data_IF_277534709191
#
_entry.id   IF_277534709191
#
_cell.length_a   1.000
_cell.length_b   1.000
_cell.length_c   1.000
_cell.angle_alpha   90.00
_cell.angle_beta   90.00
_cell.angle_gamma   90.00
#
_symmetry.space_group_name_H-M   'P 1'
#
loop_
_entity.id
_entity.type
_entity.pdbx_description
1 polymer ?
#
# COMPACT_ATOMS: atom_id res chain seq x y z
N UNK A 1 -30.57 -10.42 15.82
CA UNK A 1 -29.40 -9.64 15.27
C UNK A 1 -28.57 -10.30 14.49
N UNK A 2 -28.31 -9.96 13.15
CA UNK A 2 -27.17 -10.42 12.77
C UNK A 2 -26.01 -9.07 12.83
N UNK A 3 -24.90 -9.31 13.59
CA UNK A 3 -24.00 -8.70 13.67
C UNK A 3 -23.12 -8.96 12.47
N UNK A 4 -22.73 -8.10 11.68
CA UNK A 4 -21.92 -8.17 10.27
C UNK A 4 -20.56 -8.02 10.55
N UNK A 5 -19.83 -9.31 10.78
CA UNK A 5 -18.59 -9.54 10.99
C UNK A 5 -17.66 -8.60 10.32
N UNK A 6 -16.96 -7.79 10.96
CA UNK A 6 -15.98 -7.18 10.19
C UNK A 6 -14.83 -7.93 9.32
N UNK A 7 -14.71 -7.36 8.61
CA UNK A 7 -14.11 -7.57 7.20
C UNK A 7 -12.40 -8.14 7.78
N UNK A 8 -12.12 -9.41 7.37
CA UNK A 8 -10.88 -9.38 7.91
C UNK A 8 -9.15 -8.68 7.31
N UNK A 9 -8.58 -8.82 7.39
CA UNK A 9 -7.11 -8.43 6.92
C UNK A 9 -6.78 -8.49 5.73
N UNK A 10 -7.22 -9.82 5.23
CA UNK A 10 -6.97 -10.41 3.68
C UNK A 10 -8.02 -9.85 2.88
N UNK A 11 -9.91 -9.74 3.31
CA UNK A 11 -10.50 -9.02 2.70
C UNK A 11 -10.63 -7.41 2.49
N UNK A 12 -9.72 -6.75 3.57
CA UNK A 12 -9.55 -5.44 3.25
C UNK A 12 -8.56 -5.30 2.54
N UNK A 13 -7.21 -6.14 2.07
CA UNK A 13 -5.98 -6.01 1.42
C UNK A 13 -7.09 -6.30 -0.33
N UNK A 14 -7.60 -7.49 -0.45
CA UNK A 14 -8.05 -7.51 -1.84
C UNK A 14 -9.21 -6.36 -2.08
N UNK A 15 -10.28 -5.79 -1.11
CA UNK A 15 -11.04 -4.58 -1.39
C UNK A 15 -9.56 -3.38 -2.27
N UNK A 16 -9.41 -3.20 -1.12
CA UNK A 16 -8.08 -2.31 -1.52
C UNK A 16 -6.92 -2.62 -2.73
N UNK A 17 -6.82 -3.54 -3.42
CA UNK A 17 -6.15 -3.78 -4.51
C UNK A 17 -7.13 -3.73 -5.50
N UNK A 18 -8.50 -4.07 -5.63
CA UNK A 18 -9.69 -3.72 -6.45
C UNK A 18 -9.67 -2.45 -6.68
N UNK A 19 -9.72 -1.47 -5.66
CA UNK A 19 -9.73 -0.18 -5.51
C UNK A 19 -8.80 0.73 -6.72
N UNK A 20 -7.56 -0.62 -6.56
CA UNK A 20 -6.04 0.97 -7.01
C UNK A 20 -6.29 0.37 -8.57
N UNK A 21 -7.13 -0.42 -8.98
CA UNK A 21 -7.42 -1.42 -10.26
C UNK A 21 -8.55 -0.16 -10.51
N UNK A 22 -9.86 0.14 -10.25
CA UNK A 22 -10.70 0.72 -10.76
C UNK A 22 -10.60 1.90 -10.31
N UNK A 23 -10.29 2.66 -9.59
CA UNK A 23 -10.61 3.74 -9.51
C UNK A 23 -9.66 4.54 -9.48
N UNK A 24 -8.04 3.86 -9.31
CA UNK A 24 -6.74 5.24 -9.79
C UNK A 24 -6.63 4.52 -11.04
N UNK A 25 -6.59 3.16 -11.79
CA UNK A 25 -6.33 2.76 -13.02
C UNK A 25 -4.95 2.53 -13.32
N UNK A 26 -4.63 1.54 -11.71
CA UNK A 26 -3.21 1.24 -11.70
C UNK A 26 -3.40 -0.36 -12.45
N UNK A 27 -3.57 -0.65 -13.53
CA UNK A 27 -3.92 -2.10 -14.14
C UNK A 27 -2.53 -2.97 -13.96
N UNK A 28 -2.63 -4.21 -13.81
CA UNK A 28 -1.62 -5.17 -14.11
C UNK A 28 -0.90 -4.69 -14.90
N UNK A 29 -1.35 -4.40 -16.35
CA UNK A 29 0.07 -3.84 -17.12
C UNK A 29 0.84 -2.67 -16.66
N UNK A 30 0.50 -1.79 -15.98
CA UNK A 30 1.30 -0.72 -15.49
C UNK A 30 2.33 -1.50 -14.69
N UNK A 31 1.88 -2.20 -13.66
CA UNK A 31 2.97 -2.40 -12.62
C UNK A 31 3.83 -3.38 -13.51
N UNK A 32 3.81 -4.33 -14.54
CA UNK A 32 4.49 -4.85 -15.21
C UNK A 32 5.47 -4.04 -16.04
N UNK A 33 5.18 -2.62 -16.75
CA UNK A 33 5.58 -1.80 -17.44
C UNK A 33 6.73 -0.71 -16.90
N UNK A 34 5.55 0.21 -15.62
CA UNK A 34 6.16 1.02 -14.74
C UNK A 34 6.87 0.82 -13.90
N UNK A 35 6.74 -0.09 -13.18
CA UNK A 35 7.12 -0.86 -12.06
C UNK A 35 7.95 -2.26 -11.71
N UNK A 36 8.81 -2.62 -13.26
CA UNK A 36 9.62 -3.89 -12.89
C UNK A 36 10.44 -4.30 -12.05
N UNK A 37 10.94 -3.14 -11.06
CA UNK A 37 12.46 -3.49 -10.75
C UNK A 37 11.91 -3.63 -9.18
N UNK A 38 11.04 -3.91 -8.41
CA UNK A 38 10.45 -4.46 -7.49
C UNK A 38 10.23 -2.99 -6.68
N UNK A 39 9.69 -1.88 -7.26
CA UNK A 39 8.93 -0.42 -6.81
C UNK A 39 7.88 -0.79 -6.16
N UNK A 40 6.99 -2.04 -6.19
CA UNK A 40 5.93 -2.25 -5.84
C UNK A 40 6.28 -2.36 -4.14
N UNK A 41 6.98 -3.87 -4.02
CA UNK A 41 7.35 -4.03 -2.58
C UNK A 41 8.33 -3.08 -2.16
N UNK A 42 8.93 -2.18 -2.71
CA UNK A 42 9.94 -1.22 -2.11
C UNK A 42 8.46 0.32 -1.42
N UNK A 43 7.70 0.17 -2.13
CA UNK A 43 6.41 1.15 -1.60
C UNK A 43 5.59 0.43 -0.73
N UNK A 44 5.59 -0.66 -0.64
CA UNK A 44 4.75 -1.46 0.53
C UNK A 44 5.70 -1.54 1.80
N UNK A 45 6.79 -1.42 1.86
CA UNK A 45 7.84 -1.63 2.97
C UNK A 45 7.69 -0.44 3.53
N UNK A 46 7.63 0.90 3.31
CA UNK A 46 7.51 1.97 3.52
C UNK A 46 6.20 2.62 4.42
N UNK A 47 4.82 2.09 3.52
CA UNK A 47 3.64 1.99 4.42
C UNK A 47 3.78 0.80 5.74
N UNK A 48 4.47 -0.09 5.64
CA UNK A 48 4.68 -0.85 6.78
C UNK A 48 5.19 -0.21 7.76
N UNK A 49 6.79 0.33 7.15
CA UNK A 49 7.61 0.92 8.38
C UNK A 49 6.65 2.25 8.95
N UNK A 50 5.84 3.34 8.11
CA UNK A 50 5.27 4.17 8.84
C UNK A 50 3.64 3.90 9.62
N UNK A 51 3.40 2.68 9.24
CA UNK A 51 2.33 1.83 10.33
C UNK A 51 2.40 1.49 11.51
N UNK A 52 4.18 1.30 11.68
CA UNK A 52 4.92 0.52 12.79
C UNK A 52 5.30 1.33 13.74
N UNK A 53 5.48 2.76 13.18
CA UNK A 53 6.53 3.68 13.90
C UNK A 53 4.91 4.30 15.11
N UNK A 54 6.01 4.50 16.14
CA UNK A 54 5.13 5.34 17.18
C UNK A 54 4.11 6.69 16.82
N UNK A 55 2.78 7.11 17.58
CA UNK A 55 2.61 8.17 17.03
C UNK A 55 3.59 10.04 16.63
N UNK A 56 4.46 10.11 17.86
CA UNK A 56 5.13 11.32 18.04
C UNK A 56 5.91 11.28 16.27
N UNK A 57 6.54 10.01 15.99
CA UNK A 57 6.95 10.13 14.88
C UNK A 57 5.92 10.14 13.43
N UNK A 58 5.51 9.58 13.56
CA UNK A 58 4.64 9.67 12.52
C UNK A 58 3.43 11.20 12.29
N UNK A 59 3.11 11.58 12.98
CA UNK A 59 3.01 13.20 13.52
C UNK A 59 4.05 13.67 13.14
N UNK A 60 5.52 13.91 13.34
CA UNK A 60 6.37 14.49 12.86
C UNK A 60 6.66 14.05 11.07
N UNK A 61 6.49 13.26 11.20
CA UNK A 61 6.15 13.00 9.28
C UNK A 61 5.20 13.88 8.41
N UNK A 62 4.14 13.62 8.75
CA UNK A 62 3.18 14.61 8.38
C UNK A 62 3.66 15.93 8.61
N UNK A 63 3.42 16.37 9.81
CA UNK A 63 3.72 17.62 9.90
C UNK A 63 4.89 18.29 8.81
N UNK A 64 5.93 17.76 8.74
CA UNK A 64 6.73 18.27 7.59
C UNK A 64 6.96 17.77 6.51
N UNK A 65 5.34 17.03 5.95
CA UNK A 65 5.15 16.88 4.40
C UNK A 65 6.43 15.71 4.04
N UNK A 66 7.29 15.05 5.32
CA UNK A 66 8.26 13.66 4.87
C UNK A 66 7.15 12.50 3.77
N UNK A 67 8.38 12.56 2.50
CA UNK A 67 7.95 11.53 2.00
C UNK A 67 9.09 10.19 2.90
N UNK A 68 8.94 9.20 2.77
CA UNK A 68 10.13 8.35 3.25
C UNK A 68 11.28 8.19 1.97
N UNK A 69 12.11 7.99 2.75
CA UNK A 69 13.41 8.32 1.51
C UNK A 69 13.74 6.87 0.77
N UNK A 70 13.00 6.09 1.31
CA UNK A 70 12.42 5.17 0.22
C UNK A 70 11.22 4.62 -0.53
N UNK A 71 10.79 5.82 -0.30
CA UNK A 71 9.15 5.58 -1.55
C UNK A 71 10.09 5.67 -2.89
N UNK A 72 9.42 4.86 -3.60
CA UNK A 72 10.11 4.94 -5.37
C UNK A 72 9.43 5.26 -6.24
N UNK A 73 8.17 6.89 -5.83
CA UNK A 73 7.91 7.27 -6.27
C UNK A 73 7.84 8.56 -6.11
N UNK A 74 6.92 9.57 -7.02
CA UNK A 74 6.79 11.18 -7.30
C UNK A 74 6.18 11.12 -5.85
N UNK A 75 6.89 11.90 -4.58
CA UNK A 75 6.38 12.37 -3.28
C UNK A 75 4.20 12.65 -3.19
N UNK A 76 4.15 13.13 -4.08
CA UNK A 76 2.85 13.26 -4.50
C UNK A 76 2.06 12.48 -4.26
N UNK A 77 2.58 10.97 -4.61
CA UNK A 77 1.75 9.74 -4.16
C UNK A 77 2.22 9.39 -3.01
N UNK A 78 2.54 9.39 -1.87
CA UNK A 78 2.98 9.15 -0.84
C UNK A 78 1.89 9.59 -0.19
N UNK A 79 0.69 9.02 0.25
CA UNK A 79 -0.60 9.46 1.12
C UNK A 79 -0.70 8.46 1.93
N UNK A 80 -0.38 8.86 3.41
CA UNK A 80 -0.26 8.29 4.56
C UNK A 80 -1.42 8.31 5.33
N UNK A 81 -1.74 7.47 6.19
CA UNK A 81 -3.23 7.92 7.03
C UNK A 81 -2.97 9.30 7.94
N UNK A 82 -4.16 10.17 7.84
CA UNK A 82 -3.96 11.00 8.30
C UNK A 82 -4.16 11.11 9.78
N UNK A 83 -4.32 9.72 10.79
CA UNK A 83 -4.35 9.78 12.13
C UNK A 83 -3.31 9.04 12.50
N UNK A 84 -3.86 8.42 14.16
CA UNK A 84 -2.54 7.62 14.59
C UNK A 84 -3.47 6.16 15.38
N UNK A 85 -4.63 6.28 15.13
CA UNK A 85 -6.07 5.37 15.91
C UNK A 85 -5.60 4.22 15.35
N UNK A 86 -6.35 3.05 15.85
CA UNK A 86 -5.76 1.90 15.01
C UNK A 86 -6.18 1.33 13.36
N UNK A 87 -7.72 2.29 13.28
CA UNK A 87 -8.17 2.07 11.54
C UNK A 87 -7.16 3.11 10.97
N UNK A 88 -6.39 3.86 11.12
CA UNK A 88 -5.45 4.84 10.39
C UNK A 88 -4.33 3.96 9.98
N UNK A 89 -3.62 2.79 11.34
CA UNK A 89 -2.48 2.66 11.06
C UNK A 89 -3.28 0.91 10.15
N UNK A 90 -4.42 0.38 10.17
CA UNK A 90 -4.83 -0.46 9.47
C UNK A 90 -4.99 -0.30 8.10
N UNK A 91 -5.46 0.89 7.63
CA UNK A 91 -5.39 1.53 6.50
C UNK A 91 -4.38 1.45 5.60
N UNK A 92 -2.99 2.04 6.65
CA UNK A 92 -1.72 1.90 6.12
C UNK A 92 -1.48 0.56 5.72
N UNK A 93 -1.58 -0.31 6.34
CA UNK A 93 -1.08 -1.44 5.97
C UNK A 93 -1.57 -2.15 5.31
N UNK A 94 -3.23 -2.22 4.84
CA UNK A 94 -3.82 -2.12 3.96
C UNK A 94 -3.21 -2.10 2.54
N UNK A 95 -2.95 -0.74 2.08
CA UNK A 95 -2.35 -0.10 1.11
C UNK A 95 -1.16 -0.95 1.17
N UNK A 96 -0.24 -0.99 2.69
CA UNK A 96 0.98 -1.81 1.82
C UNK A 96 0.78 -3.31 1.31
N UNK A 97 -0.16 -4.24 2.00
CA UNK A 97 -0.73 -5.57 1.72
C UNK A 97 -1.13 -5.89 -0.04
N UNK A 98 -2.07 -4.24 -0.61
CA UNK A 98 -2.48 -4.18 -1.88
C UNK A 98 -1.09 -4.33 -2.69
N UNK A 99 0.05 -3.47 -2.44
CA UNK A 99 1.08 -3.72 -3.13
C UNK A 99 1.66 -4.48 -2.71
N UNK A 100 1.90 -5.42 -1.90
CA UNK A 100 2.34 -6.81 -2.31
C UNK A 100 1.89 -8.04 -3.03
N UNK A 101 0.17 -7.99 -2.79
CA UNK A 101 -0.18 -8.58 -4.00
C UNK A 101 -0.08 -8.11 -5.09
N UNK A 102 0.00 -6.62 -5.77
CA UNK A 102 0.72 -6.64 -6.91
C UNK A 102 2.31 -6.67 -7.37
N UNK A 103 2.86 -7.07 -6.57
CA UNK A 103 3.89 -7.45 -6.54
C UNK A 103 4.36 -9.01 -7.23
N UNK A 104 3.86 -9.34 -6.66
CA UNK A 104 3.30 -11.24 -6.75
C UNK A 104 3.07 -11.59 -7.66
N UNK A 105 2.18 -10.34 -7.93
CA UNK A 105 1.08 -11.14 -9.32
C UNK A 105 2.01 -10.61 -10.29
N UNK A 106 2.88 -9.36 -10.60
CA UNK A 106 3.84 -9.16 -11.68
C UNK A 106 4.45 -10.52 -11.39
N UNK A 107 5.00 -10.99 -10.60
CA UNK A 107 6.60 -11.63 -10.82
C UNK A 107 5.63 -13.05 -11.05
N UNK A 108 4.61 -13.38 -10.33
CA UNK A 108 3.87 -14.71 -11.29
C UNK A 108 3.91 -14.52 -12.78
N UNK A 109 3.38 -13.43 -13.48
CA UNK A 109 3.28 -12.82 -14.99
C UNK A 109 4.41 -12.96 -15.57
N UNK A 110 5.40 -12.39 -14.81
CA UNK A 110 7.04 -12.53 -15.10
C UNK A 110 7.18 -14.24 -15.76
N UNK A 111 7.05 -15.26 -14.81
CA UNK A 111 7.76 -16.35 -14.43
C UNK A 111 6.51 -17.18 -16.05
N UNK A 112 5.57 -16.51 -15.66
CA UNK A 112 4.68 -17.70 -16.85
C UNK A 112 5.09 -17.20 -18.13
N UNK A 113 5.66 -15.95 -18.68
CA UNK A 113 6.41 -15.66 -19.62
C UNK A 113 7.76 -16.31 -20.22
N UNK A 114 8.21 -16.91 -19.37
CA UNK A 114 9.49 -17.44 -19.50
C UNK A 114 9.22 -18.83 -20.08
#
# INVERSE_FOLDING_TARGET
MFVEQAKSGAELIAAERKRQIEQEGWKPEDDDKKHPAGQLARAAENYVRFAAEPDIARDYQRKNGHTPGGWPWHWSWWKPSEGNLATDRIRDLVKAGALIAAEIDRLQRGEAKK
#
